data_IF_806532205788
#
_entry.id   IF_806532205788
#
_cell.length_a   1.000
_cell.length_b   1.000
_cell.length_c   1.000
_cell.angle_alpha   90.00
_cell.angle_beta   90.00
_cell.angle_gamma   90.00
#
_symmetry.space_group_name_H-M   'P 1'
#
loop_
_entity.id
_entity.type
_entity.pdbx_description
1 polymer ?
#
# COMPACT_ATOMS: atom_id res chain seq x y z
N UNK A 1 -2.14 -33.68 -10.00
CA UNK A 1 -2.40 -32.48 -9.38
C UNK A 1 -1.86 -31.86 -7.82
N UNK A 2 -0.82 -30.82 -8.06
CA UNK A 2 -0.41 -31.07 -6.96
C UNK A 2 -1.62 -29.71 -5.93
N UNK A 3 -1.64 -30.17 -4.86
CA UNK A 3 -3.24 -29.31 -4.11
C UNK A 3 -2.30 -28.07 -3.91
N UNK A 4 -3.44 -27.03 -4.67
CA UNK A 4 -2.94 -25.63 -4.80
C UNK A 4 -2.91 -25.27 -2.95
N UNK A 5 -3.87 -26.12 -2.62
CA UNK A 5 -3.97 -25.94 -0.97
C UNK A 5 -2.95 -25.86 0.19
N UNK A 6 -1.44 -26.28 0.02
CA UNK A 6 -0.93 -26.04 1.09
C UNK A 6 0.17 -25.05 0.73
N UNK A 7 -0.03 -24.44 -0.31
CA UNK A 7 0.88 -22.65 -0.27
C UNK A 7 0.07 -21.70 0.01
N UNK A 8 -1.43 -21.93 -0.15
CA UNK A 8 -2.22 -20.45 0.28
C UNK A 8 -2.19 -20.88 1.98
N UNK A 9 -2.39 -22.10 2.45
CA UNK A 9 -2.90 -21.52 4.11
C UNK A 9 -1.90 -20.91 4.84
N UNK A 10 -0.10 -21.22 4.49
CA UNK A 10 0.90 -20.54 5.48
C UNK A 10 0.52 -19.00 5.75
N UNK A 11 0.01 -17.98 4.19
CA UNK A 11 -0.72 -17.12 3.56
C UNK A 11 -1.18 -16.48 3.99
N UNK A 12 -2.73 -17.53 4.30
CA UNK A 12 -3.78 -16.94 5.24
C UNK A 12 -3.60 -16.70 6.76
N UNK A 13 -2.66 -17.74 7.10
CA UNK A 13 -2.10 -17.51 8.56
C UNK A 13 -1.57 -16.45 8.55
N UNK A 14 -0.94 -15.97 7.78
CA UNK A 14 -0.20 -14.64 7.94
C UNK A 14 -0.88 -13.55 7.79
N UNK A 15 -1.92 -13.52 7.09
CA UNK A 15 -3.05 -12.53 7.06
C UNK A 15 -3.77 -12.31 8.01
N UNK A 16 -4.02 -13.38 9.14
CA UNK A 16 -4.73 -13.35 10.02
C UNK A 16 -3.72 -12.68 11.35
N UNK A 17 -2.69 -13.30 11.30
CA UNK A 17 -1.67 -12.89 11.92
C UNK A 17 -1.42 -11.43 12.55
N UNK A 18 -1.44 -10.71 10.68
CA UNK A 18 -1.03 -9.56 11.39
C UNK A 18 -2.38 -8.78 10.87
N UNK A 19 -3.74 -9.23 11.71
CA UNK A 19 -5.26 -8.33 12.40
C UNK A 19 -4.68 -7.38 12.91
N UNK A 20 -3.92 -7.12 13.94
CA UNK A 20 -3.96 -5.67 14.44
C UNK A 20 -3.14 -4.60 13.99
N UNK A 21 -2.08 -5.31 12.35
CA UNK A 21 -1.90 -4.17 12.23
C UNK A 21 -2.64 -3.51 10.75
N UNK A 22 -3.25 -4.48 10.13
CA UNK A 22 -3.73 -4.11 8.65
C UNK A 22 -4.81 -3.25 9.67
N UNK A 23 -6.14 -3.77 10.40
CA UNK A 23 -6.93 -3.63 11.05
C UNK A 23 -6.86 -2.08 11.50
N UNK A 24 -5.60 -1.00 11.78
CA UNK A 24 -5.98 0.30 12.15
C UNK A 24 -6.00 1.07 11.11
N UNK A 25 -5.96 0.28 9.81
CA UNK A 25 -6.53 1.57 8.45
C UNK A 25 -8.35 1.07 8.35
N UNK A 26 -8.80 0.05 9.53
CA UNK A 26 -10.51 0.59 9.46
C UNK A 26 -10.74 1.14 10.51
N UNK A 27 -10.08 1.41 11.39
CA UNK A 27 -10.54 1.89 12.11
C UNK A 27 -11.48 4.14 12.04
N UNK A 28 -12.36 3.78 12.23
CA UNK A 28 -13.53 5.08 11.82
C UNK A 28 -12.34 6.72 12.18
N UNK A 29 -12.24 6.32 13.41
CA UNK A 29 -11.26 7.47 13.99
C UNK A 29 -10.24 7.80 14.29
N UNK A 30 -9.22 6.94 12.99
CA UNK A 30 -8.10 7.21 12.40
C UNK A 30 -8.33 8.40 11.69
N UNK A 31 -7.84 9.92 12.18
CA UNK A 31 -7.61 10.90 11.49
C UNK A 31 -6.29 10.63 10.04
N UNK A 32 -6.56 10.09 9.16
CA UNK A 32 -5.80 10.11 7.94
C UNK A 32 -5.08 11.16 7.54
N UNK A 33 -5.72 12.78 7.99
CA UNK A 33 -5.16 14.06 7.76
C UNK A 33 -4.58 14.33 8.54
N UNK A 34 -4.18 14.09 10.04
CA UNK A 34 -3.62 14.86 10.71
C UNK A 34 -1.97 13.60 10.86
N UNK A 35 -2.19 12.37 10.28
CA UNK A 35 -0.80 11.70 10.28
C UNK A 35 0.38 12.25 9.39
N UNK A 36 1.41 11.98 9.71
CA UNK A 36 2.73 12.45 9.27
C UNK A 36 2.09 12.49 7.45
N UNK A 37 2.75 13.55 6.78
CA UNK A 37 2.29 13.53 4.97
C UNK A 37 0.87 13.05 4.29
N UNK A 38 0.02 12.88 5.84
CA UNK A 38 -1.56 12.28 5.15
C UNK A 38 -1.82 13.04 4.56
N UNK A 39 -2.49 14.61 4.72
CA UNK A 39 -2.91 15.47 3.98
C UNK A 39 -2.22 15.73 3.00
N UNK A 40 -1.03 15.94 2.19
CA UNK A 40 0.24 15.90 1.77
C UNK A 40 -0.53 14.61 0.35
N UNK A 41 -0.43 13.23 0.98
CA UNK A 41 -1.06 12.36 0.10
C UNK A 41 -2.28 12.27 -0.17
N UNK A 42 -3.61 12.92 0.34
CA UNK A 42 -5.04 13.26 0.46
C UNK A 42 -5.34 13.60 -0.94
N UNK A 43 -4.56 15.19 -0.75
CA UNK A 43 -4.16 16.68 -1.46
C UNK A 43 -3.73 15.53 -2.99
N UNK A 44 -2.75 15.06 -3.12
CA UNK A 44 -2.34 14.48 -4.38
C UNK A 44 -3.19 13.45 -5.07
N UNK A 45 -3.86 12.43 -4.21
CA UNK A 45 -5.12 11.86 -4.56
C UNK A 45 -6.32 12.59 -5.35
N UNK A 46 -6.47 13.41 -4.75
CA UNK A 46 -7.98 14.64 -5.40
C UNK A 46 -7.06 15.08 -6.82
N UNK A 47 -6.13 15.46 -6.24
CA UNK A 47 -5.50 15.93 -7.57
C UNK A 47 -5.14 15.41 -8.74
N UNK A 48 -4.77 14.18 -8.62
CA UNK A 48 -4.41 13.39 -9.99
C UNK A 48 -5.97 12.81 -10.44
N UNK A 49 -7.14 12.87 -9.40
CA UNK A 49 -8.63 12.66 -10.00
C UNK A 49 -9.32 13.88 -11.02
N UNK A 50 -8.36 14.84 -10.36
CA UNK A 50 -9.16 16.20 -11.12
C UNK A 50 -8.78 16.53 -12.54
N UNK A 51 -6.79 16.48 -12.14
CA UNK A 51 -6.50 16.69 -13.88
C UNK A 51 -6.29 15.53 -14.63
N UNK A 52 -6.41 14.04 -14.41
CA UNK A 52 -7.39 13.45 -14.87
C UNK A 52 -8.25 13.47 -15.60
N UNK A 53 -9.28 13.97 -14.61
CA UNK A 53 -10.85 14.46 -15.64
C UNK A 53 -10.78 15.64 -16.58
N UNK A 54 -9.97 16.71 -17.00
CA UNK A 54 -9.53 17.08 -17.83
C UNK A 54 -9.52 16.52 -18.91
N UNK A 55 -7.81 16.28 -18.74
CA UNK A 55 -6.81 16.14 -20.00
C UNK A 55 -6.94 14.14 -20.19
N UNK A 56 -8.04 13.94 -19.71
CA UNK A 56 -7.62 12.18 -19.92
C UNK A 56 -6.33 11.68 -20.40
N UNK A 57 -5.39 12.01 -19.59
CA UNK A 57 -4.24 11.68 -19.59
C UNK A 57 -3.24 11.75 -18.38
N UNK A 58 -2.34 11.20 -18.33
CA UNK A 58 -1.21 11.54 -17.28
C UNK A 58 -0.94 12.88 -17.06
N UNK A 59 -1.46 13.69 -15.89
CA UNK A 59 -0.93 15.23 -16.13
C UNK A 59 0.46 15.90 -15.03
N UNK A 60 0.86 16.59 -16.17
CA UNK A 60 2.64 17.09 -15.93
C UNK A 60 2.27 17.98 -14.92
N UNK A 61 0.98 18.89 -14.98
CA UNK A 61 1.56 19.80 -14.13
C UNK A 61 -0.14 20.36 -13.54
N UNK A 62 -0.10 20.54 -12.18
CA UNK A 62 -0.97 20.66 -11.06
C UNK A 62 -1.48 21.96 -11.15
N UNK A 63 -2.24 22.70 -11.71
CA UNK A 63 -2.75 24.19 -11.63
C UNK A 63 -2.89 24.51 -9.80
N UNK A 64 -3.53 23.54 -9.46
CA UNK A 64 -4.39 24.19 -7.93
C UNK A 64 -3.31 23.62 -6.86
N UNK A 65 -2.26 23.05 -7.27
CA UNK A 65 -1.00 22.70 -5.91
C UNK A 65 -0.10 24.62 -5.58
N UNK A 66 0.65 24.11 -4.91
CA UNK A 66 1.64 25.50 -4.29
C UNK A 66 0.23 26.64 -4.42
N UNK A 67 -0.30 26.81 -3.96
CA UNK A 67 -1.23 27.93 -3.44
C UNK A 67 -1.72 28.46 -4.94
N UNK A 68 -1.94 27.85 -6.12
CA UNK A 68 -3.17 28.16 -7.50
C UNK A 68 -1.68 28.27 -8.16
N UNK A 69 -0.11 28.53 -8.28
CA UNK A 69 0.75 28.72 -8.78
C UNK A 69 1.29 27.67 -9.52
N UNK A 70 1.00 26.51 -9.29
CA UNK A 70 1.10 24.85 -10.01
C UNK A 70 2.55 24.43 -9.81
N UNK A 71 2.32 22.90 -9.74
CA UNK A 71 3.43 21.90 -9.21
C UNK A 71 3.47 20.97 -10.09
N UNK A 72 4.74 20.33 -10.59
CA UNK A 72 4.67 19.41 -11.53
C UNK A 72 4.85 17.78 -10.72
N UNK A 73 4.36 18.05 -9.49
CA UNK A 73 4.63 16.67 -8.55
C UNK A 73 4.64 15.58 -8.96
N UNK A 74 3.94 15.03 -10.02
CA UNK A 74 3.81 13.78 -10.39
C UNK A 74 5.23 13.23 -11.65
N UNK A 75 5.80 14.47 -11.63
CA UNK A 75 7.37 14.29 -12.73
C UNK A 75 8.56 14.08 -11.60
N UNK A 76 8.06 14.63 -10.33
CA UNK A 76 9.35 14.13 -9.91
C UNK A 76 8.99 13.04 -8.68
N UNK A 77 7.87 13.21 -7.99
CA UNK A 77 7.22 12.22 -6.65
C UNK A 77 6.26 10.61 -7.17
N UNK A 78 7.07 10.03 -6.72
CA UNK A 78 6.52 8.44 -7.09
C UNK A 78 5.00 8.68 -7.60
N UNK A 79 4.52 8.81 -8.62
CA UNK A 79 3.22 8.82 -9.23
C UNK A 79 2.35 7.16 -9.21
N UNK A 80 2.96 6.49 -9.13
CA UNK A 80 2.07 4.93 -9.39
C UNK A 80 0.93 4.99 -8.10
N UNK A 81 1.76 5.57 -6.58
CA UNK A 81 0.56 5.76 -5.68
C UNK A 81 -0.78 6.77 -6.17
N UNK A 82 -0.85 7.28 -6.39
CA UNK A 82 -1.39 8.58 -7.01
C UNK A 82 -2.23 8.01 -8.37
N UNK A 83 -1.89 7.21 -9.08
CA UNK A 83 -2.61 6.98 -10.51
C UNK A 83 -3.39 6.03 -9.57
N UNK A 84 -2.87 4.88 -8.71
CA UNK A 84 -3.72 3.95 -8.10
C UNK A 84 -4.68 3.97 -7.02
N UNK A 85 -4.74 5.18 -6.57
CA UNK A 85 -5.56 6.15 -5.85
C UNK A 85 -6.48 6.31 -6.62
N UNK A 86 -6.25 7.25 -8.09
CA UNK A 86 -7.44 7.92 -8.90
C UNK A 86 -8.20 6.52 -9.64
N UNK A 87 -7.40 5.48 -9.60
CA UNK A 87 -8.27 4.43 -10.60
C UNK A 87 -9.35 3.73 -9.09
N UNK A 88 -8.95 4.00 -7.86
CA UNK A 88 -10.29 3.77 -7.03
C UNK A 88 -10.83 4.98 -6.95
N UNK A 89 -10.49 5.54 -6.70
CA UNK A 89 -11.82 6.95 -6.49
C UNK A 89 -12.50 7.03 -8.16
N UNK A 90 -12.31 6.51 -9.18
CA UNK A 90 -13.38 6.70 -10.19
C UNK A 90 -14.40 5.33 -10.18
N UNK A 91 -14.02 4.60 -9.35
CA UNK A 91 -15.19 3.19 -8.71
C UNK A 91 -16.35 4.75 -8.15
N UNK A 92 -16.29 5.98 -7.45
CA UNK A 92 -17.34 6.73 -7.08
C UNK A 92 -17.13 6.43 -5.65
N UNK A 93 -15.76 5.57 -5.29
CA UNK A 93 -15.32 5.77 -3.69
C UNK A 93 -14.39 6.95 -3.70
N UNK A 94 -14.48 7.48 -1.52
CA UNK A 94 -13.74 8.90 -1.72
C UNK A 94 -12.12 8.68 -1.49
N UNK A 95 -11.46 9.38 -1.42
CA UNK A 95 -10.28 9.52 -1.33
C UNK A 95 -9.72 9.51 -0.03
N UNK A 96 -10.46 9.28 0.70
CA UNK A 96 -10.30 8.84 2.23
C UNK A 96 -10.57 6.86 2.31
N UNK A 97 -11.37 6.26 1.20
CA UNK A 97 -11.56 5.70 1.12
C UNK A 97 -10.45 4.64 0.21
N UNK A 98 -9.88 5.72 -0.66
CA UNK A 98 -8.74 5.18 -1.74
C UNK A 98 -7.11 5.23 -0.90
N UNK A 99 -6.95 6.06 -0.30
CA UNK A 99 -5.78 6.24 0.88
C UNK A 99 -5.90 5.07 1.86
N UNK A 100 -6.89 4.87 2.58
CA UNK A 100 -6.88 3.50 3.19
C UNK A 100 -6.78 2.02 2.49
N UNK A 101 -7.51 1.83 1.50
CA UNK A 101 -7.26 0.69 0.06
C UNK A 101 -5.62 0.48 0.10
N UNK A 102 -5.48 1.34 -0.27
CA UNK A 102 -3.67 1.56 -0.69
C UNK A 102 -2.99 1.89 0.34
N UNK A 103 -3.32 2.12 1.47
CA UNK A 103 -2.40 1.62 2.96
C UNK A 103 -2.33 0.24 3.53
N UNK A 104 -3.65 -0.17 3.08
CA UNK A 104 -3.94 -1.93 3.23
C UNK A 104 -3.50 -2.82 2.27
N UNK A 105 -3.30 -2.23 0.75
CA UNK A 105 -2.54 -2.82 -0.27
C UNK A 105 -0.96 -2.89 0.37
N UNK A 106 -0.68 -1.77 0.81
CA UNK A 106 1.16 -1.66 1.35
C UNK A 106 1.37 -2.38 1.79
N UNK A 107 0.54 -2.60 3.18
CA UNK A 107 0.73 -3.27 4.69
C UNK A 107 0.83 -5.03 4.08
N UNK A 108 -0.47 -5.43 3.12
CA UNK A 108 -0.28 -6.65 2.35
C UNK A 108 0.62 -6.86 1.51
N UNK A 109 0.95 -6.34 0.84
CA UNK A 109 2.26 -6.55 -0.15
C UNK A 109 3.90 -6.43 0.04
N UNK A 110 4.06 -5.83 1.52
CA UNK A 110 5.24 -5.58 2.54
C UNK A 110 4.95 -7.00 3.00
N UNK A 111 3.93 -7.63 3.48
CA UNK A 111 4.26 -8.68 4.33
C UNK A 111 4.18 -10.14 3.23
N UNK A 112 3.22 -10.07 2.24
CA UNK A 112 3.42 -10.88 1.60
C UNK A 112 4.70 -11.24 0.40
N UNK A 113 5.31 -10.14 0.15
CA UNK A 113 6.68 -10.00 -0.16
C UNK A 113 7.49 -10.47 0.31
N UNK A 114 7.59 -9.77 1.67
CA UNK A 114 8.89 -10.28 2.73
C UNK A 114 8.79 -12.41 3.01
N UNK A 115 7.50 -12.39 2.84
CA UNK A 115 7.63 -14.09 3.03
C UNK A 115 7.96 -14.39 2.08
N UNK A 116 7.49 -14.31 0.24
CA UNK A 116 7.93 -14.66 -1.00
C UNK A 116 9.42 -14.89 -1.41
N UNK A 117 10.00 -13.82 -0.58
CA UNK A 117 12.00 -13.65 -0.99
C UNK A 117 12.05 -14.34 0.32
N UNK A 118 11.81 -14.90 1.49
CA UNK A 118 12.41 -15.73 2.38
C UNK A 118 11.34 -17.36 1.94
N UNK A 119 10.83 -17.12 1.49
CA UNK A 119 10.39 -19.07 0.54
C UNK A 119 11.52 -19.14 -0.61
N UNK A 120 11.33 -18.44 -1.15
CA UNK A 120 12.17 -18.49 -2.56
C UNK A 120 13.42 -18.73 -2.50
N UNK A 121 14.30 -17.73 -1.47
CA UNK A 121 15.74 -17.93 -1.11
C UNK A 121 16.07 -19.49 0.33
N UNK A 122 15.23 -19.52 0.81
CA UNK A 122 15.32 -21.29 1.58
C UNK A 122 15.00 -22.06 0.64
N UNK A 123 14.28 -22.15 0.00
CA UNK A 123 14.43 -23.36 -0.67
C UNK A 123 15.25 -23.70 -1.51
N UNK A 124 15.83 -22.67 -2.20
CA UNK A 124 17.00 -22.25 -3.15
C UNK A 124 17.78 -23.18 -2.87
N UNK A 125 18.62 -22.65 -1.51
CA UNK A 125 19.79 -22.64 -0.65
C UNK A 125 19.88 -23.65 0.24
N UNK A 126 18.92 -24.29 1.14
CA UNK A 126 18.92 -25.35 1.86
C UNK A 126 17.85 -26.42 1.43
N UNK A 127 16.99 -26.53 0.48
CA UNK A 127 16.30 -27.20 -0.14
C UNK A 127 15.32 -27.32 1.00
N UNK A 128 14.72 -26.60 1.78
CA UNK A 128 14.15 -26.56 3.22
C UNK A 128 12.59 -25.85 2.44
N UNK A 129 11.78 -26.54 2.82
CA UNK A 129 10.08 -26.31 2.39
C UNK A 129 9.34 -25.43 3.33
N UNK A 130 9.77 -25.32 4.85
CA UNK A 130 8.95 -24.81 5.66
C UNK A 130 8.80 -23.66 5.69
N UNK A 131 7.56 -23.04 6.09
CA UNK A 131 7.00 -22.23 6.09
C UNK A 131 7.21 -21.03 6.76
N UNK A 132 7.77 -21.57 8.41
CA UNK A 132 7.52 -21.12 9.53
C UNK A 132 8.34 -20.11 9.32
N UNK A 133 9.90 -20.04 8.66
CA UNK A 133 11.15 -18.88 8.48
C UNK A 133 10.27 -17.70 7.63
N UNK A 134 9.15 -17.99 6.82
CA UNK A 134 8.85 -17.08 6.17
C UNK A 134 7.54 -16.53 6.38
N UNK A 135 6.87 -17.09 7.11
CA UNK A 135 5.76 -16.36 7.87
C UNK A 135 6.27 -15.80 9.25
N UNK A 136 7.49 -15.84 9.73
CA UNK A 136 8.25 -15.03 10.58
C UNK A 136 8.60 -13.53 10.00
N UNK A 137 9.15 -14.05 8.59
CA UNK A 137 10.11 -12.79 7.95
C UNK A 137 8.39 -11.82 7.62
N UNK A 138 7.61 -11.94 6.79
CA UNK A 138 6.21 -11.41 7.12
C UNK A 138 5.69 -10.57 7.72
N UNK A 139 5.51 -11.25 9.12
CA UNK A 139 5.53 -10.59 10.60
C UNK A 139 6.70 -9.75 11.38
N UNK A 140 7.96 -10.09 11.08
CA UNK A 140 9.31 -9.16 11.51
C UNK A 140 8.79 -7.66 10.39
N UNK A 141 8.46 -8.00 9.27
CA UNK A 141 8.42 -6.91 8.34
C UNK A 141 7.69 -5.95 8.51
N UNK A 142 6.41 -5.96 8.91
CA UNK A 142 5.10 -5.60 9.61
C UNK A 142 5.44 -4.59 11.24
N UNK A 143 6.17 -5.77 12.16
CA UNK A 143 5.92 -5.12 13.42
C UNK A 143 7.37 -4.53 13.69
N UNK A 144 8.16 -4.34 12.73
CA UNK A 144 9.59 -3.20 12.68
C UNK A 144 9.00 -1.96 13.12
N UNK A 145 9.67 -1.47 13.51
CA UNK A 145 9.44 0.41 14.04
C UNK A 145 8.97 0.74 12.58
N UNK A 146 9.80 0.61 11.53
CA UNK A 146 10.25 1.16 10.32
C UNK A 146 9.05 1.74 9.66
N UNK A 147 8.33 0.64 9.24
CA UNK A 147 7.06 1.09 8.34
C UNK A 147 6.29 1.79 8.49
N UNK A 148 5.76 2.03 9.63
CA UNK A 148 4.86 3.11 10.20
C UNK A 148 4.71 3.92 11.16
N UNK A 149 6.13 4.23 11.60
CA UNK A 149 6.39 4.94 12.56
C UNK A 149 7.55 6.63 12.34
N UNK A 150 7.80 6.12 11.21
CA UNK A 150 8.68 7.26 10.90
C UNK A 150 8.24 8.24 9.53
N UNK A 151 6.96 7.77 8.64
CA UNK A 151 7.03 8.46 7.56
C UNK A 151 5.28 9.02 7.91
#
# INVERSE_FOLDING_TARGET
>A
MRPIVKGTLPLALLLVLLYPVWSIMLRPDLDLWATDDGEAHLLRIYAMRLAWGETLAFPRWIPDLYRGYGYPVFNFYAPLTYLAGHLVTSTGLSVWSAFRILGLGAIVSGATGAYAVVRITSSRVTGNRDHTGAIAAGLLYLVAPYPFVTN
#
